data_IF_407515171413
#
_entry.id   IF_407515171413
#
_cell.length_a   1.000
_cell.length_b   1.000
_cell.length_c   1.000
_cell.angle_alpha   90.00
_cell.angle_beta   90.00
_cell.angle_gamma   90.00
#
_symmetry.space_group_name_H-M   'P 1'
#
loop_
_entity.id
_entity.type
_entity.pdbx_description
1 polymer ?
#
# COMPACT_ATOMS: atom_id res chain seq x y z
N UNK A 1 37.34 11.77 -10.19
CA UNK A 1 37.00 10.52 -10.34
C UNK A 1 35.66 10.73 -8.80
N UNK A 2 34.44 10.47 -9.21
CA UNK A 2 33.23 11.31 -8.44
C UNK A 2 32.49 9.46 -8.02
N UNK A 3 32.05 9.87 -6.94
CA UNK A 3 31.94 8.89 -6.05
C UNK A 3 30.40 8.37 -5.59
N UNK A 4 29.85 8.87 -6.58
CA UNK A 4 28.31 9.24 -6.23
C UNK A 4 27.45 8.02 -7.19
N UNK A 5 27.99 6.68 -7.50
CA UNK A 5 26.87 5.99 -7.97
C UNK A 5 26.14 4.99 -6.45
N UNK A 6 25.31 5.51 -5.77
CA UNK A 6 24.29 4.69 -4.88
C UNK A 6 23.67 4.13 -5.89
N UNK A 7 24.16 3.21 -5.89
CA UNK A 7 22.95 1.56 -6.67
C UNK A 7 21.35 1.94 -6.25
N UNK A 8 21.15 2.42 -6.96
CA UNK A 8 19.50 2.96 -7.05
C UNK A 8 18.97 1.70 -6.60
N UNK A 9 17.81 2.45 -5.64
CA UNK A 9 17.29 1.15 -4.59
C UNK A 9 16.41 0.11 -5.00
N UNK A 10 16.25 -0.80 -4.45
CA UNK A 10 15.42 -1.68 -5.83
C UNK A 10 14.04 -1.68 -5.89
N UNK A 11 12.98 -0.54 -4.75
CA UNK A 11 11.88 -0.36 -4.41
C UNK A 11 11.87 0.58 -5.40
N UNK A 12 12.89 2.03 -5.66
CA UNK A 12 12.41 3.06 -6.57
C UNK A 12 11.64 3.11 -7.72
N UNK A 13 10.98 4.02 -8.07
CA UNK A 13 10.02 4.15 -9.15
C UNK A 13 10.78 5.17 -10.15
N UNK A 14 10.85 4.72 -11.43
CA UNK A 14 11.77 5.71 -12.42
C UNK A 14 10.02 7.44 -12.22
N UNK A 15 10.62 7.86 -11.91
CA UNK A 15 10.29 9.44 -11.98
C UNK A 15 9.21 9.55 -10.76
N UNK A 16 9.44 8.98 -9.87
CA UNK A 16 8.89 9.14 -8.63
C UNK A 16 9.48 9.45 -7.30
N UNK A 17 9.59 10.57 -6.70
CA UNK A 17 10.54 10.83 -5.71
C UNK A 17 9.75 10.74 -4.72
N UNK A 18 10.03 9.86 -3.85
CA UNK A 18 9.81 9.56 -2.55
C UNK A 18 10.01 10.77 -1.36
N UNK A 19 9.34 11.22 -0.37
CA UNK A 19 9.88 11.82 0.76
C UNK A 19 10.76 10.98 1.51
N UNK A 20 11.93 11.20 2.30
CA UNK A 20 12.14 10.46 3.51
C UNK A 20 12.34 11.18 4.86
N UNK A 21 11.34 10.44 6.07
CA UNK A 21 11.27 10.74 6.98
C UNK A 21 12.08 10.30 8.02
N UNK A 22 12.29 11.03 8.93
CA UNK A 22 13.51 11.12 10.43
C UNK A 22 13.98 9.98 10.92
N UNK A 23 12.81 8.61 10.74
CA UNK A 23 13.39 7.11 11.09
C UNK A 23 13.32 6.47 9.68
N UNK A 24 14.26 7.39 8.72
CA UNK A 24 14.55 6.50 7.68
C UNK A 24 13.76 5.74 6.41
N UNK A 25 12.25 5.98 7.02
CA UNK A 25 11.28 5.36 5.86
C UNK A 25 10.97 6.07 4.40
N UNK A 26 11.47 6.23 3.17
CA UNK A 26 11.41 6.30 1.82
C UNK A 26 9.47 6.39 1.89
N UNK A 27 9.20 7.01 1.94
CA UNK A 27 7.22 7.09 1.89
C UNK A 27 7.00 7.79 0.58
N UNK A 28 5.90 6.80 -0.20
CA UNK A 28 5.50 7.14 -1.57
C UNK A 28 4.39 7.45 -1.54
N UNK A 29 3.37 8.05 -1.85
CA UNK A 29 1.71 8.72 -1.63
C UNK A 29 1.23 8.55 -3.12
N UNK A 30 0.34 7.83 -2.14
CA UNK A 30 -0.59 7.09 -3.31
C UNK A 30 -0.92 7.50 -4.68
N UNK A 31 -1.53 8.37 -4.97
CA UNK A 31 -1.42 9.55 -5.72
C UNK A 31 -0.25 9.99 -7.00
N UNK A 32 1.11 9.49 -6.31
CA UNK A 32 2.13 9.77 -7.13
C UNK A 32 2.15 8.33 -7.73
N UNK A 33 1.72 7.47 -7.58
CA UNK A 33 1.99 6.37 -7.99
C UNK A 33 0.62 6.09 -9.00
N UNK A 34 0.08 6.29 -8.99
CA UNK A 34 -1.66 6.38 -9.39
C UNK A 34 -1.75 6.11 -10.79
N UNK A 35 -0.73 6.95 -11.69
CA UNK A 35 -0.61 6.83 -13.05
C UNK A 35 0.81 5.88 -13.53
N UNK A 36 1.03 5.53 -12.74
CA UNK A 36 1.80 4.10 -13.30
C UNK A 36 1.12 3.05 -13.90
N UNK A 37 1.56 1.96 -14.89
CA UNK A 37 0.83 1.26 -15.45
C UNK A 37 0.68 0.34 -14.34
N UNK A 38 1.66 -0.78 -13.87
CA UNK A 38 0.98 -1.41 -12.86
C UNK A 38 -0.27 -0.86 -11.87
N UNK A 39 0.06 0.35 -11.53
CA UNK A 39 -1.20 0.76 -10.44
C UNK A 39 -2.61 1.09 -11.05
N UNK A 40 -2.52 1.90 -12.14
CA UNK A 40 -3.62 1.82 -12.98
C UNK A 40 -4.16 0.54 -13.68
N UNK A 41 -3.57 -0.60 -13.82
CA UNK A 41 -4.57 -1.77 -13.81
C UNK A 41 -5.32 -2.54 -12.48
N UNK A 42 -4.31 -2.00 -11.64
CA UNK A 42 -5.26 -2.52 -10.26
C UNK A 42 -6.26 -1.89 -9.93
N UNK A 43 -6.03 -0.49 -10.38
CA UNK A 43 -7.43 0.77 -9.91
C UNK A 43 -8.43 -0.07 -10.77
N UNK A 44 -7.90 -0.25 -11.94
CA UNK A 44 -9.22 -0.40 -12.91
C UNK A 44 -9.98 -2.01 -12.77
N UNK A 45 -9.54 -2.67 -11.98
CA UNK A 45 -9.82 -3.93 -11.63
C UNK A 45 -10.73 -3.56 -10.18
N UNK A 46 -10.48 -2.61 -9.57
CA UNK A 46 -11.46 -2.14 -8.16
C UNK A 46 -12.58 -2.25 -8.76
N UNK A 47 -13.66 -2.86 -7.92
CA UNK A 47 -15.44 -2.61 -7.81
C UNK A 47 -15.37 -1.07 -8.12
N UNK A 48 -16.95 -1.68 -9.34
CA UNK A 48 -17.03 -0.09 -9.39
C UNK A 48 -18.18 0.86 -8.42
N UNK A 49 -17.19 1.77 -7.76
CA UNK A 49 -17.79 2.53 -6.55
C UNK A 49 -17.35 3.92 -6.26
N UNK A 50 -18.04 4.79 -6.52
CA UNK A 50 -17.71 5.97 -6.14
C UNK A 50 -16.65 6.58 -5.18
N UNK A 51 -16.39 5.83 -3.74
CA UNK A 51 -15.80 5.68 -3.01
C UNK A 51 -14.27 5.54 -3.19
N UNK A 52 -14.31 4.35 -3.57
CA UNK A 52 -12.93 3.37 -4.69
C UNK A 52 -12.01 4.44 -5.53
N UNK A 53 -13.36 5.80 -5.99
CA UNK A 53 -12.07 6.89 -6.98
C UNK A 53 -10.67 7.24 -6.61
N UNK A 54 -10.92 8.16 -5.31
CA UNK A 54 -10.01 8.59 -4.49
C UNK A 54 -9.38 7.52 -3.96
N UNK A 55 -9.29 6.41 -3.80
CA UNK A 55 -8.69 5.09 -3.11
C UNK A 55 -7.05 5.64 -2.77
N UNK A 56 -6.34 6.02 -4.12
CA UNK A 56 -4.87 6.51 -4.34
C UNK A 56 -4.52 7.33 -3.22
N UNK A 57 -5.78 8.51 -3.23
CA UNK A 57 -4.84 9.39 -2.58
C UNK A 57 -5.64 9.22 -0.91
N UNK A 58 -6.24 8.03 -0.41
CA UNK A 58 -6.24 7.69 0.70
C UNK A 58 -5.17 6.39 1.16
N UNK A 59 -3.59 6.55 0.21
CA UNK A 59 -3.16 5.20 0.66
C UNK A 59 -1.73 6.21 0.89
N UNK A 60 -0.92 5.68 1.63
CA UNK A 60 0.51 5.91 1.69
C UNK A 60 1.24 4.51 1.95
N UNK A 61 2.71 4.26 1.00
CA UNK A 61 3.30 3.16 1.38
C UNK A 61 4.41 4.14 1.75
N UNK A 62 5.25 2.84 2.50
CA UNK A 62 6.24 3.27 3.16
C UNK A 62 7.60 2.00 3.10
N UNK A 63 9.06 2.47 3.24
CA UNK A 63 9.93 1.21 2.95
C UNK A 63 10.77 1.56 3.27
N UNK A 64 12.05 0.85 3.86
CA UNK A 64 13.48 1.06 4.12
C UNK A 64 14.57 0.48 3.06
N UNK A 65 13.98 -0.93 2.39
CA UNK A 65 14.99 -1.67 1.71
C UNK A 65 14.00 -2.22 0.46
N UNK A 66 12.32 -2.11 0.50
CA UNK A 66 11.84 -2.57 -0.52
C UNK A 66 10.74 -4.19 -0.68
N UNK A 67 11.61 -4.54 1.31
CA UNK A 67 11.28 -5.93 1.49
C UNK A 67 10.06 -5.77 2.76
N UNK A 68 10.32 -4.68 3.55
CA UNK A 68 9.70 -3.96 4.72
C UNK A 68 8.61 -3.10 4.22
N UNK A 69 7.17 -2.72 4.37
CA UNK A 69 6.55 -2.08 3.95
C UNK A 69 5.46 -1.38 5.28
N UNK A 70 5.29 -0.15 5.31
CA UNK A 70 4.55 0.40 5.77
C UNK A 70 3.36 0.54 4.71
N UNK A 71 1.96 0.34 5.03
CA UNK A 71 0.82 0.56 4.16
C UNK A 71 0.00 1.73 5.25
N UNK A 72 -0.07 2.91 4.69
CA UNK A 72 -1.07 4.08 5.85
C UNK A 72 -2.11 4.61 5.12
N UNK A 73 -3.59 4.26 5.71
CA UNK A 73 -4.87 4.96 4.95
C UNK A 73 -5.31 6.24 5.43
N UNK A 74 -5.37 7.34 4.80
CA UNK A 74 -6.18 8.45 5.02
C UNK A 74 -7.76 7.98 6.27
N UNK A 75 -7.87 8.70 6.94
CA UNK A 75 -9.14 9.01 7.43
C UNK A 75 -10.65 8.54 6.55
N UNK A 76 -10.89 8.93 5.54
CA UNK A 76 -12.11 8.54 4.84
C UNK A 76 -11.96 6.95 4.35
N UNK A 77 -10.81 6.51 4.05
CA UNK A 77 -10.80 5.18 3.97
C UNK A 77 -10.85 3.88 4.64
N UNK A 78 -10.95 4.49 6.14
CA UNK A 78 -10.97 3.62 7.44
C UNK A 78 -12.36 3.14 7.15
N UNK A 79 -13.41 4.37 6.63
CA UNK A 79 -14.69 3.55 6.98
C UNK A 79 -15.28 2.89 5.73
N UNK A 80 -14.27 2.83 4.38
CA UNK A 80 -14.46 2.28 3.64
C UNK A 80 -14.23 0.48 4.06
N UNK A 81 -13.23 0.41 4.60
CA UNK A 81 -12.81 -0.90 5.07
C UNK A 81 -12.87 -1.65 6.75
N UNK A 82 -13.89 -1.21 7.16
CA UNK A 82 -14.32 -1.46 8.90
C UNK A 82 -13.06 -1.25 9.35
N UNK A 83 -11.89 -0.11 9.39
CA UNK A 83 -10.70 0.41 10.16
C UNK A 83 -11.47 1.50 10.88
N UNK A 84 -12.20 1.99 11.22
CA UNK A 84 -12.36 3.59 11.62
C UNK A 84 -12.16 2.93 13.66
N UNK A 85 -12.92 1.58 13.74
CA UNK A 85 -13.03 1.43 15.17
C UNK A 85 -11.45 0.47 15.78
N UNK A 86 -11.47 0.88 17.15
CA UNK A 86 -10.41 -0.15 17.44
C UNK A 86 -10.52 -1.33 17.49
N UNK A 87 -11.33 -1.85 17.55
CA UNK A 87 -12.59 -3.24 17.56
C UNK A 87 -12.67 -3.69 15.86
N UNK A 88 -12.25 -2.63 14.96
CA UNK A 88 -13.01 -2.81 13.70
C UNK A 88 -12.80 -4.38 13.07
N UNK A 89 -12.97 -4.45 11.79
CA UNK A 89 -13.07 -5.66 11.30
C UNK A 89 -11.18 -6.11 11.21
N UNK A 90 -11.24 -7.49 11.17
CA UNK A 90 -9.33 -7.90 11.20
C UNK A 90 -9.36 -8.27 9.43
N UNK A 91 -10.36 -8.03 8.81
CA UNK A 91 -10.88 -8.37 7.46
C UNK A 91 -9.45 -8.13 6.43
N UNK A 92 -8.91 -6.84 6.53
CA UNK A 92 -8.43 -6.17 5.92
C UNK A 92 -6.50 -7.00 6.28
N UNK A 93 -6.26 -7.23 7.63
CA UNK A 93 -5.22 -7.91 7.85
C UNK A 93 -5.20 -9.25 7.58
N UNK A 94 -6.32 -10.04 7.68
CA UNK A 94 -6.22 -11.37 7.04
C UNK A 94 -5.93 -12.06 5.83
N UNK A 95 -6.76 -10.78 5.33
CA UNK A 95 -6.38 -10.75 3.50
C UNK A 95 -5.40 -10.53 2.81
N UNK A 96 -4.60 -9.29 3.63
CA UNK A 96 -3.26 -9.09 3.20
C UNK A 96 -2.56 -10.16 3.80
N UNK A 97 -2.31 -10.86 4.50
CA UNK A 97 -1.63 -11.81 5.41
C UNK A 97 -1.57 -13.28 4.52
N UNK A 98 -2.50 -13.27 4.24
CA UNK A 98 -3.54 -14.39 3.13
C UNK A 98 -2.30 -14.65 1.61
N UNK A 99 -2.23 -13.39 1.49
CA UNK A 99 -1.67 -12.44 0.17
C UNK A 99 -0.22 -13.56 -0.05
N UNK A 100 -0.18 -14.33 -1.23
CA UNK A 100 0.69 -14.62 -1.98
C UNK A 100 2.26 -14.20 -2.05
N UNK A 101 1.77 -12.71 -1.97
CA UNK A 101 3.57 -11.50 -1.76
C UNK A 101 3.87 -11.45 -0.53
N UNK A 102 3.06 -11.62 0.10
CA UNK A 102 3.30 -11.35 2.16
C UNK A 102 3.60 -11.96 3.05
N UNK A 103 5.04 -12.15 3.70
CA UNK A 103 5.51 -13.12 4.45
C UNK A 103 4.74 -12.65 5.87
N UNK A 104 4.76 -11.63 6.69
CA UNK A 104 4.70 -11.34 7.87
C UNK A 104 3.45 -10.05 7.74
N UNK A 105 2.45 -9.46 8.47
CA UNK A 105 1.81 -8.67 8.59
C UNK A 105 1.36 -8.43 10.20
N UNK A 106 1.43 -6.95 10.56
CA UNK A 106 1.24 -6.64 11.82
C UNK A 106 0.18 -5.33 11.58
N UNK A 107 -0.77 -5.29 12.18
CA UNK A 107 -1.45 -3.67 12.47
C UNK A 107 -0.96 -3.31 13.52
N UNK A 108 -0.03 -2.22 13.28
CA UNK A 108 0.48 -1.30 14.27
C UNK A 108 -0.17 -0.25 14.81
N UNK A 109 -1.35 0.46 13.76
CA UNK A 109 -2.22 1.07 13.98
C UNK A 109 -3.82 0.74 13.10
N UNK A 110 -4.54 1.52 13.83
CA UNK A 110 -5.94 1.41 13.44
C UNK A 110 -6.02 1.91 11.59
N UNK A 111 -5.20 2.89 11.56
CA UNK A 111 -4.62 3.04 10.04
C UNK A 111 -3.85 2.65 9.68
N UNK A 112 -2.92 1.90 10.07
CA UNK A 112 -1.06 1.45 9.95
C UNK A 112 -1.01 -0.35 9.90
N UNK A 113 -0.63 -0.37 8.83
CA UNK A 113 -0.05 -2.22 8.81
C UNK A 113 1.57 -2.09 8.61
N UNK A 114 2.01 -2.85 9.14
CA UNK A 114 3.73 -3.31 8.49
C UNK A 114 3.60 -4.69 8.19
N UNK A 115 4.05 -4.65 6.80
CA UNK A 115 4.02 -6.41 6.64
C UNK A 115 5.25 -6.43 5.57
N UNK A 116 6.02 -7.52 5.57
CA UNK A 116 7.06 -8.15 4.47
C UNK A 116 6.59 -8.68 3.47
N UNK A 117 7.43 -8.84 2.64
CA UNK A 117 7.10 -9.26 1.38
C UNK A 117 8.21 -10.52 1.06
N UNK A 118 7.81 -11.43 0.08
CA UNK A 118 8.81 -12.82 0.22
C UNK A 118 9.58 -12.54 -0.81
N UNK A 119 9.94 -11.02 -1.51
CA UNK A 119 11.08 -10.63 -2.11
C UNK A 119 10.84 -8.90 -2.25
N UNK A 120 12.26 -8.46 -2.53
CA UNK A 120 12.11 -7.32 -2.55
C UNK A 120 11.49 -6.71 -3.70
N UNK A 121 10.39 -6.01 -3.49
CA UNK A 121 9.48 -5.15 -4.85
C UNK A 121 9.21 -3.78 -5.05
N UNK A 122 9.28 -3.26 -6.43
CA UNK A 122 8.83 -1.38 -6.66
C UNK A 122 7.58 -0.97 -5.96
N UNK A 123 7.94 0.20 -5.34
CA UNK A 123 6.96 0.81 -4.66
C UNK A 123 5.34 0.73 -5.37
N UNK A 124 5.23 0.64 -6.87
CA UNK A 124 4.18 0.68 -7.50
C UNK A 124 4.08 -0.50 -7.97
N UNK A 125 4.76 -1.67 -7.39
CA UNK A 125 4.21 -2.98 -7.74
C UNK A 125 3.76 -3.58 -6.20
N UNK A 126 4.33 -3.32 -5.10
CA UNK A 126 3.48 -3.08 -4.14
C UNK A 126 2.40 -2.27 -3.51
N UNK A 127 2.13 -1.15 -4.41
CA UNK A 127 0.93 -0.51 -3.97
C UNK A 127 -0.44 -1.31 -5.06
N UNK A 128 -0.17 -1.94 -6.14
CA UNK A 128 -0.98 -2.36 -6.96
C UNK A 128 -1.20 -3.55 -6.53
N UNK A 129 -0.40 -4.13 -5.47
CA UNK A 129 -0.57 -5.24 -4.85
C UNK A 129 -2.17 -5.34 -3.94
N UNK A 130 -1.59 -3.87 -2.93
CA UNK A 130 -2.52 -3.32 -1.65
C UNK A 130 -3.64 -3.18 -2.54
N UNK A 131 -3.83 -2.51 -3.73
CA UNK A 131 -4.70 -2.00 -3.74
C UNK A 131 -5.58 -3.69 -4.48
N UNK A 132 -5.52 -4.44 -5.12
CA UNK A 132 -6.28 -5.94 -5.09
C UNK A 132 -6.73 -5.96 -3.80
N UNK A 133 -5.94 -6.46 -2.99
CA UNK A 133 -6.48 -6.59 -1.57
C UNK A 133 -7.44 -5.34 -0.87
N UNK A 134 -7.21 -4.12 -1.15
CA UNK A 134 -8.35 -3.23 -1.18
C UNK A 134 -9.68 -3.45 -1.78
N UNK A 135 -9.59 -4.27 -2.69
CA UNK A 135 -11.12 -4.40 -3.82
C UNK A 135 -11.51 -5.82 -3.53
N UNK A 136 -10.71 -6.94 -2.67
CA UNK A 136 -10.80 -7.61 -2.34
C UNK A 136 -11.72 -7.82 -1.04
N UNK A 137 -11.03 -7.19 -0.15
CA UNK A 137 -11.90 -6.86 1.27
C UNK A 137 -12.86 -5.46 1.02
N UNK A 138 -13.29 -4.70 0.05
CA UNK A 138 -14.40 -4.29 -0.25
C UNK A 138 -15.47 -4.80 -0.67
N UNK A 139 -15.47 -6.00 -1.38
CA UNK A 139 -16.19 -7.09 -2.19
C UNK A 139 -16.90 -7.54 -1.26
N UNK A 140 -16.21 -8.06 -0.28
CA UNK A 140 -16.62 -9.25 0.93
C UNK A 140 -17.16 -7.98 2.30
N UNK A 141 -16.82 -7.26 2.41
CA UNK A 141 -17.60 -6.42 3.34
C UNK A 141 -18.99 -5.65 2.89
N UNK A 142 -19.17 -5.61 1.71
CA UNK A 142 -20.38 -5.45 0.56
C UNK A 142 -21.59 -6.19 0.25
N UNK A 143 -20.91 -7.36 0.33
CA UNK A 143 -21.40 -9.02 0.13
C UNK A 143 -22.52 -9.13 1.30
N UNK A 144 -22.11 -8.56 2.63
CA UNK A 144 -22.98 -8.92 3.48
C UNK A 144 -24.66 -8.19 3.85
#
# INVERSE_FOLDING_TARGET
MSWWRRSRPVYAVDGVAPHRNSAGWDIYEGDTLAARPVVAGALARLPRDPALAYLPFSLALSTRDGREWGLAFGDEALTWFDLSAPDGSDLFEETLAAAAFTGTVERVDREAFVFTTTGSLPADVTLAHCLDICGTVFRRLTAG
#
